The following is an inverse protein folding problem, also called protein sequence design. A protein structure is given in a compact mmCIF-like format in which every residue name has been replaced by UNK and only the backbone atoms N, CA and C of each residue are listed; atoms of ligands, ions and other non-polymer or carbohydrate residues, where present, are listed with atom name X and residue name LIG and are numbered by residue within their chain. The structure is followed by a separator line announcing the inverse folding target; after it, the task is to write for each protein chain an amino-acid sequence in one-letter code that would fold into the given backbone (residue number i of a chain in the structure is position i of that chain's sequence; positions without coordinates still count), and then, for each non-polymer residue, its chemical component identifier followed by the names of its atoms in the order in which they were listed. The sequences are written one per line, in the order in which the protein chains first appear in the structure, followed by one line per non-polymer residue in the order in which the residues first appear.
data_IF_457678028490
#
_entry.id   IF_457678028490
#
_cell.length_a   1.000
_cell.length_b   1.000
_cell.length_c   1.000
_cell.angle_alpha   90.00
_cell.angle_beta   90.00
_cell.angle_gamma   90.00
#
_symmetry.space_group_name_H-M   'P 1'
#
loop_
_entity.id
_entity.type
_entity.pdbx_description
1 polymer ?
#
# COMPACT_ATOMS: atom_id res chain seq x y z
N UNK A 1 6.84 -16.57 -5.50
CA UNK A 1 8.34 -16.53 -4.63
C UNK A 1 8.41 -16.69 -3.24
N UNK A 2 8.61 -18.15 -2.66
CA UNK A 2 8.44 -17.97 -0.95
C UNK A 2 10.11 -18.24 -1.31
N UNK A 3 10.22 -17.76 0.15
CA UNK A 3 11.66 -17.59 0.73
C UNK A 3 12.72 -18.63 0.53
N UNK A 4 13.84 -18.73 0.45
CA UNK A 4 14.79 -20.04 0.33
C UNK A 4 14.98 -20.10 1.78
N UNK A 5 14.79 -21.48 1.98
CA UNK A 5 15.03 -22.03 3.45
C UNK A 5 13.74 -22.97 3.70
N UNK A 6 12.53 -23.62 2.93
CA UNK A 6 11.80 -24.31 3.55
C UNK A 6 11.98 -25.74 2.79
N UNK A 7 12.93 -26.76 3.28
CA UNK A 7 12.78 -27.79 2.84
C UNK A 7 11.77 -28.47 2.87
N UNK A 8 10.72 -28.46 1.62
CA UNK A 8 9.55 -29.14 1.56
C UNK A 8 9.70 -30.43 0.90
N UNK A 9 9.43 -31.44 2.58
CA UNK A 9 9.40 -32.79 1.80
C UNK A 9 8.41 -33.80 1.45
N UNK A 10 8.83 -34.37 0.82
CA UNK A 10 7.56 -35.10 0.17
C UNK A 10 6.38 -35.53 0.89
N UNK A 11 5.59 -34.62 1.13
CA UNK A 11 4.06 -35.24 1.56
C UNK A 11 3.25 -34.94 0.42
N UNK A 12 2.09 -35.64 0.20
CA UNK A 12 1.21 -35.48 -0.26
C UNK A 12 0.16 -34.33 0.16
N UNK A 13 0.25 -33.19 -0.54
CA UNK A 13 -0.31 -32.00 -0.09
C UNK A 13 0.32 -30.39 -0.12
N UNK A 14 1.80 -30.69 -0.40
CA UNK A 14 2.50 -29.81 -1.05
C UNK A 14 3.07 -29.21 -2.54
N UNK A 15 2.15 -29.65 -3.25
CA UNK A 15 2.16 -29.73 -4.66
C UNK A 15 1.19 -27.98 -4.93
N UNK A 16 0.55 -27.35 -4.21
CA UNK A 16 -0.21 -26.15 -4.24
C UNK A 16 0.34 -25.02 -3.86
N UNK A 17 1.58 -24.97 -3.13
CA UNK A 17 2.47 -23.61 -2.01
C UNK A 17 2.74 -22.58 -2.98
N UNK A 18 3.00 -22.85 -4.36
CA UNK A 18 3.13 -22.10 -5.67
C UNK A 18 2.11 -21.55 -6.17
N UNK A 19 0.38 -21.94 -5.67
CA UNK A 19 -0.15 -21.47 -6.36
C UNK A 19 -1.53 -20.91 -5.60
N UNK A 20 -2.09 -19.56 -6.25
CA UNK A 20 -3.05 -18.79 -5.91
C UNK A 20 -3.75 -19.40 -5.19
N UNK A 21 -4.19 -20.84 -4.83
CA UNK A 21 -5.38 -21.70 -4.73
C UNK A 21 -4.85 -22.07 -3.36
N UNK A 22 -3.91 -21.59 -2.56
CA UNK A 22 -3.08 -21.94 -1.12
C UNK A 22 -2.87 -20.84 -0.44
N UNK A 23 -3.27 -20.77 0.73
CA UNK A 23 -2.43 -19.98 1.67
C UNK A 23 -2.35 -20.04 2.89
N UNK A 24 -1.00 -20.28 3.14
CA UNK A 24 -0.98 -21.57 4.52
C UNK A 24 -0.66 -20.45 5.65
N UNK A 25 -1.66 -19.98 6.04
CA UNK A 25 -1.84 -19.11 7.65
C UNK A 25 -1.62 -20.04 8.48
N UNK A 26 -0.58 -19.94 9.29
CA UNK A 26 0.04 -20.81 10.73
C UNK A 26 -0.04 -20.01 11.65
N UNK A 27 0.15 -20.86 13.11
CA UNK A 27 -0.24 -20.57 14.25
C UNK A 27 -1.17 -19.58 14.96
N UNK A 28 -2.16 -19.66 14.08
CA UNK A 28 -3.69 -19.16 14.42
C UNK A 28 -4.22 -19.86 16.18
N UNK A 29 -4.29 -18.94 16.63
CA UNK A 29 -5.12 -19.55 17.68
C UNK A 29 -6.65 -20.51 17.26
N UNK A 30 -7.29 -21.00 18.28
CA UNK A 30 -8.14 -21.99 17.80
C UNK A 30 -9.68 -20.79 17.44
N UNK A 31 -9.75 -19.91 17.70
CA UNK A 31 -11.08 -19.24 17.36
C UNK A 31 -11.11 -18.44 16.30
N UNK A 32 -10.28 -18.96 15.40
CA UNK A 32 -9.66 -18.71 13.75
C UNK A 32 -9.75 -19.95 12.86
N UNK A 33 -9.94 -21.11 13.48
CA UNK A 33 -10.68 -22.70 13.32
C UNK A 33 -11.36 -22.96 11.82
N UNK A 34 -12.32 -21.41 11.51
CA UNK A 34 -13.38 -22.05 11.00
C UNK A 34 -14.86 -22.72 11.53
N UNK A 35 -15.74 -22.67 9.89
CA UNK A 35 -17.16 -23.28 10.91
C UNK A 35 -16.72 -24.47 11.58
N UNK A 36 -17.98 -25.16 12.41
CA UNK A 36 -17.67 -26.50 13.01
C UNK A 36 -18.21 -27.39 11.98
N UNK A 37 -18.89 -27.08 10.88
CA UNK A 37 -19.67 -27.97 9.78
C UNK A 37 -19.24 -27.23 8.27
N UNK A 38 -18.06 -27.57 8.18
CA UNK A 38 -17.27 -27.52 7.26
C UNK A 38 -17.10 -28.75 5.87
N UNK A 39 -16.65 -29.92 6.63
CA UNK A 39 -16.51 -30.76 5.39
C UNK A 39 -17.45 -32.06 6.27
N UNK A 40 -18.38 -32.88 5.01
CA UNK A 40 -19.42 -34.05 5.25
C UNK A 40 -18.55 -35.06 5.42
N UNK A 41 -17.78 -35.49 6.78
CA UNK A 41 -17.52 -36.62 7.69
C UNK A 41 -18.63 -38.06 8.13
N UNK A 42 -18.71 -38.63 6.87
CA UNK A 42 -19.70 -39.70 7.12
C UNK A 42 -19.94 -40.77 8.01
N UNK A 43 -18.84 -40.71 8.45
CA UNK A 43 -18.51 -41.54 9.79
C UNK A 43 -18.59 -41.01 10.73
N UNK A 44 -19.27 -40.17 11.08
CA UNK A 44 -19.08 -38.95 12.66
C UNK A 44 -19.91 -39.25 13.12
N UNK A 45 -20.46 -39.52 14.29
CA UNK A 45 -21.58 -39.75 15.50
C UNK A 45 -21.80 -37.93 15.73
N UNK A 46 -22.69 -37.08 16.02
CA UNK A 46 -22.50 -36.01 16.35
C UNK A 46 -22.73 -36.09 17.51
N UNK A 47 -21.30 -35.73 18.41
CA UNK A 47 -20.86 -35.17 19.54
C UNK A 47 -20.99 -33.61 19.79
N UNK A 48 -21.40 -33.74 21.05
CA UNK A 48 -22.55 -32.66 21.80
C UNK A 48 -21.57 -31.31 21.77
N UNK A 49 -22.55 -29.86 21.45
CA UNK A 49 -21.21 -28.89 21.15
C UNK A 49 -20.79 -28.75 23.01
N UNK A 50 -19.68 -28.89 22.56
CA UNK A 50 -18.16 -28.21 23.51
C UNK A 50 -17.29 -27.97 22.87
N UNK A 51 -16.26 -27.42 23.29
CA UNK A 51 -15.08 -26.58 23.24
C UNK A 51 -14.18 -28.16 22.44
N UNK A 52 -14.68 -29.21 23.64
CA UNK A 52 -13.51 -30.37 23.30
C UNK A 52 -14.37 -31.42 22.04
N UNK A 53 -15.57 -31.23 21.60
CA UNK A 53 -15.97 -31.75 20.49
C UNK A 53 -15.84 -30.94 18.67
N UNK A 54 -15.11 -29.56 18.82
CA UNK A 54 -14.39 -28.74 18.28
C UNK A 54 -13.55 -29.31 17.83
N UNK A 55 -12.53 -29.69 18.92
CA UNK A 55 -11.30 -30.74 18.64
C UNK A 55 -11.62 -31.88 17.90
N UNK A 56 -12.18 -32.39 18.15
CA UNK A 56 -12.65 -34.25 18.01
C UNK A 56 -13.41 -33.86 16.87
N UNK A 57 -14.06 -32.98 16.21
CA UNK A 57 -14.81 -33.13 15.07
C UNK A 57 -14.23 -32.75 13.93
N UNK A 58 -12.75 -31.95 14.57
CA UNK A 58 -11.51 -31.66 13.15
C UNK A 58 -10.90 -32.46 12.50
N UNK A 59 -11.55 -33.89 12.46
CA UNK A 59 -11.12 -34.80 11.68
C UNK A 59 -11.72 -35.15 10.49
N UNK A 60 -12.02 -33.85 9.88
CA UNK A 60 -12.83 -33.45 8.87
C UNK A 60 -12.48 -31.87 8.32
N UNK A 61 -12.44 -30.90 9.26
CA UNK A 61 -12.28 -29.32 8.74
C UNK A 61 -11.53 -29.28 8.05
N UNK A 62 -11.44 -27.92 7.37
CA UNK A 62 -10.16 -27.56 6.90
C UNK A 62 -9.39 -26.61 7.97
N UNK A 63 -8.60 -27.31 8.57
CA UNK A 63 -8.09 -26.10 9.90
C UNK A 63 -7.86 -24.48 9.29
N UNK A 64 -8.48 -23.91 9.89
CA UNK A 64 -8.26 -22.59 9.90
C UNK A 64 -9.02 -21.66 8.83
N UNK A 65 -9.26 -20.64 8.53
CA UNK A 65 -10.16 -19.81 8.08
C UNK A 65 -9.40 -19.20 7.17
N UNK A 66 -8.22 -18.78 7.01
CA UNK A 66 -7.34 -18.96 5.52
C UNK A 66 -6.99 -20.09 4.56
N UNK A 67 -7.28 -21.42 5.57
CA UNK A 67 -6.68 -22.23 4.85
C UNK A 67 -8.22 -23.38 4.35
N UNK A 68 -9.37 -23.02 4.66
CA UNK A 68 -10.78 -23.55 4.29
C UNK A 68 -11.47 -22.14 3.22
N UNK A 69 -11.16 -21.30 3.30
CA UNK A 69 -12.06 -20.68 2.57
C UNK A 69 -12.59 -20.63 1.48
N UNK A 70 -13.08 -20.75 0.89
CA UNK A 70 -13.83 -20.61 -0.79
C UNK A 70 -13.66 -19.32 -1.11
N UNK A 71 -13.93 -18.09 -0.02
CA UNK A 71 -13.98 -16.75 -0.96
C UNK A 71 -12.75 -16.13 -0.03
N UNK A 72 -11.68 -15.68 -0.96
CA UNK A 72 -10.86 -14.75 -0.77
C UNK A 72 -10.98 -13.46 -1.54
N UNK A 73 -10.96 -11.89 -1.09
CA UNK A 73 -10.83 -11.28 -1.44
C UNK A 73 -9.62 -10.10 -1.32
N UNK A 74 -8.23 -9.76 -2.23
CA UNK A 74 -7.45 -9.05 -2.18
C UNK A 74 -7.68 -7.48 -2.55
N UNK A 75 -7.33 -6.54 -1.50
CA UNK A 75 -7.42 -5.31 -2.55
C UNK A 75 -6.34 -4.37 -1.79
N UNK A 76 -5.55 -3.50 -3.12
CA UNK A 76 -4.27 -3.16 -3.07
C UNK A 76 -4.87 -1.24 -3.23
N UNK A 77 -5.01 -0.40 -1.74
CA UNK A 77 -5.26 0.92 -2.48
C UNK A 77 -3.72 1.79 -1.92
N UNK A 78 -2.81 2.24 -3.09
CA UNK A 78 -1.80 3.31 -3.12
C UNK A 78 -2.83 4.66 -3.04
N UNK A 79 -1.98 6.00 -2.33
CA UNK A 79 -2.27 6.97 -2.25
C UNK A 79 -1.25 7.92 -2.05
N UNK A 80 -1.43 9.14 -2.77
CA UNK A 80 0.09 9.98 -3.05
C UNK A 80 -0.42 11.39 -2.47
N UNK A 81 0.36 12.30 -2.13
CA UNK A 81 -0.33 13.49 -1.81
C UNK A 81 1.19 14.04 -1.52
N UNK A 82 1.01 15.25 -1.69
CA UNK A 82 2.52 16.63 -1.80
C UNK A 82 1.67 18.05 -1.39
N UNK A 83 2.52 18.75 -0.56
CA UNK A 83 2.91 19.68 0.01
C UNK A 83 3.91 20.03 0.04
N UNK A 84 3.65 21.35 -1.04
CA UNK A 84 5.16 22.49 -0.85
C UNK A 84 4.86 23.89 -0.63
N UNK A 85 6.06 24.55 -0.07
CA UNK A 85 6.02 25.91 0.20
C UNK A 85 7.49 26.03 -0.58
N UNK A 86 7.50 27.03 -1.57
CA UNK A 86 8.68 27.24 -2.34
C UNK A 86 8.36 28.91 -2.60
N UNK A 87 9.78 29.27 -2.32
CA UNK A 87 9.94 30.54 -3.15
C UNK A 87 10.82 30.43 -3.88
N UNK A 88 10.19 31.30 -4.78
CA UNK A 88 11.33 31.82 -6.17
C UNK A 88 11.81 32.65 -6.21
N UNK A 89 13.27 33.02 -6.64
CA UNK A 89 14.12 33.58 -7.14
C UNK A 89 14.10 34.07 -8.54
N UNK A 90 14.10 35.43 -9.12
CA UNK A 90 14.78 35.05 -10.42
C UNK A 90 15.88 35.75 -10.46
N UNK A 91 16.51 34.41 -11.48
CA UNK A 91 17.84 35.02 -11.32
C UNK A 91 18.95 35.64 -12.50
N UNK A 92 17.81 35.45 -14.30
CA UNK A 92 17.94 36.22 -15.18
C UNK A 92 16.43 36.22 -15.80
N UNK A 93 16.31 37.45 -16.46
CA UNK A 93 14.90 37.67 -16.96
C UNK A 93 15.06 38.70 -18.10
N UNK A 94 14.44 38.57 -19.29
CA UNK A 94 14.61 39.47 -20.22
C UNK A 94 12.84 39.06 -20.85
N UNK A 95 12.86 39.51 -21.97
CA UNK A 95 11.44 39.80 -22.63
C UNK A 95 10.88 38.32 -22.78
N UNK A 96 11.84 37.39 -23.53
CA UNK A 96 11.43 36.03 -24.12
C UNK A 96 12.09 35.00 -23.38
N UNK A 97 12.38 35.08 -22.21
CA UNK A 97 13.29 34.13 -21.27
C UNK A 97 13.04 34.53 -19.42
N UNK A 98 12.71 33.62 -18.71
CA UNK A 98 12.99 33.68 -17.85
C UNK A 98 13.74 32.86 -16.79
N UNK A 99 14.88 32.40 -16.33
CA UNK A 99 15.25 31.58 -15.14
C UNK A 99 15.12 32.22 -13.84
N UNK A 100 14.54 30.98 -13.24
CA UNK A 100 14.49 31.12 -12.09
C UNK A 100 14.92 30.19 -10.87
N UNK A 101 15.59 30.45 -9.85
CA UNK A 101 15.74 29.44 -8.16
C UNK A 101 14.53 29.11 -7.93
N UNK A 102 14.39 28.01 -7.00
CA UNK A 102 13.64 27.51 -6.57
C UNK A 102 14.68 27.26 -5.37
N UNK A 103 13.50 27.00 -3.90
CA UNK A 103 14.10 26.89 -3.14
C UNK A 103 12.78 27.18 -1.60
N UNK A 104 12.76 25.59 -1.32
CA UNK A 104 11.49 25.19 -0.12
C UNK A 104 11.83 24.25 0.36
N UNK A 105 10.31 24.30 1.35
CA UNK A 105 10.19 22.85 2.15
C UNK A 105 9.05 22.17 1.52
N UNK A 106 9.00 20.78 1.27
CA UNK A 106 8.28 19.81 0.97
C UNK A 106 7.76 18.92 1.86
N UNK A 107 6.55 18.48 1.94
CA UNK A 107 6.07 17.13 2.28
C UNK A 107 5.35 16.47 1.33
N UNK A 108 5.82 15.12 1.17
CA UNK A 108 5.25 14.30 0.07
C UNK A 108 4.58 12.57 1.18
N UNK A 109 3.45 12.39 1.26
CA UNK A 109 2.90 11.39 1.64
C UNK A 109 2.61 9.88 0.56
N UNK A 110 3.28 9.13 0.93
CA UNK A 110 2.92 7.57 0.01
C UNK A 110 2.20 6.61 1.46
N UNK A 111 1.04 6.65 0.80
CA UNK A 111 0.22 5.42 1.92
C UNK A 111 -0.10 4.47 0.84
N UNK A 112 0.26 3.17 1.36
CA UNK A 112 -0.33 2.14 0.99
C UNK A 112 -0.88 0.97 2.18
N UNK A 113 -1.84 0.52 1.26
CA UNK A 113 -2.52 -0.36 2.21
C UNK A 113 -3.05 -1.57 1.32
N UNK A 114 -2.26 -2.82 2.20
CA UNK A 114 -2.76 -3.87 1.31
C UNK A 114 -3.72 -4.53 2.56
N UNK A 115 -4.95 -5.32 1.95
CA UNK A 115 -6.00 -5.62 2.86
C UNK A 115 -6.49 -7.23 1.99
N UNK A 116 -6.16 -8.11 2.69
CA UNK A 116 -6.56 -9.24 2.35
C UNK A 116 -7.83 -9.61 3.61
N UNK A 117 -8.87 -10.42 2.96
CA UNK A 117 -10.39 -10.61 3.45
C UNK A 117 -10.48 -12.22 2.99
N UNK A 118 -10.73 -13.31 3.63
CA UNK A 118 -11.08 -14.73 3.69
C UNK A 118 -12.67 -14.72 4.61
N UNK A 119 -12.93 -15.30 3.67
CA UNK A 119 -14.55 -15.63 4.38
C UNK A 119 -14.82 -18.19 3.89
N UNK A 120 -14.92 -18.36 4.89
CA UNK A 120 -15.25 -19.53 5.37
C UNK A 120 -16.78 -20.02 5.36
N UNK A 121 -17.03 -20.84 4.47
CA UNK A 121 -19.08 -21.30 4.79
C UNK A 121 -18.77 -22.65 5.24
N UNK A 122 -19.67 -22.78 5.69
CA UNK A 122 -20.20 -24.06 6.81
C UNK A 122 -20.61 -25.44 5.39
N UNK A 123 -21.31 -26.34 5.14
CA UNK A 123 -21.53 -27.14 4.19
C UNK A 123 -23.03 -26.98 3.79
N UNK A 124 -23.61 -25.73 4.33
CA UNK A 124 -24.59 -25.34 4.03
C UNK A 124 -25.22 -24.18 3.14
N UNK A 125 -23.99 -23.95 3.18
CA UNK A 125 -22.87 -22.28 2.23
C UNK A 125 -23.58 -21.00 2.89
N UNK A 126 -23.31 -21.30 4.44
CA UNK A 126 -23.77 -20.21 5.11
C UNK A 126 -22.46 -19.64 5.75
N UNK A 127 -22.17 -18.44 5.86
CA UNK A 127 -20.82 -17.73 6.77
C UNK A 127 -21.39 -16.64 7.60
N UNK A 128 -20.80 -16.77 8.92
CA UNK A 128 -21.07 -15.73 9.92
C UNK A 128 -20.45 -15.14 10.00
N UNK A 129 -20.16 -13.87 11.40
CA UNK A 129 -19.05 -12.97 10.97
C UNK A 129 -17.78 -13.72 11.56
N UNK A 130 -17.84 -14.69 12.17
CA UNK A 130 -16.69 -15.69 12.86
C UNK A 130 -16.54 -16.34 11.99
N UNK A 131 -16.85 -16.94 11.02
CA UNK A 131 -16.02 -17.85 9.91
C UNK A 131 -15.35 -16.64 8.76
N UNK A 132 -14.99 -15.41 8.92
CA UNK A 132 -14.33 -14.57 8.20
C UNK A 132 -13.21 -14.24 8.96
N UNK A 133 -11.84 -13.76 8.32
CA UNK A 133 -10.91 -13.56 8.59
C UNK A 133 -10.27 -12.45 7.88
N UNK A 134 -9.47 -11.30 7.99
CA UNK A 134 -9.23 -10.31 7.20
C UNK A 134 -7.74 -9.93 8.16
N UNK A 135 -6.92 -10.09 7.09
CA UNK A 135 -5.34 -9.21 7.43
C UNK A 135 -5.32 -7.78 6.92
N UNK A 136 -4.63 -7.22 7.42
CA UNK A 136 -4.30 -5.92 6.82
C UNK A 136 -2.86 -5.26 7.21
N UNK A 137 -2.17 -4.91 6.16
CA UNK A 137 -1.02 -4.57 5.75
C UNK A 137 -1.14 -3.00 5.29
N UNK A 138 -0.11 -1.97 6.29
CA UNK A 138 -0.46 -0.63 6.09
C UNK A 138 1.08 -0.25 6.51
N UNK A 139 1.50 0.67 4.95
CA UNK A 139 2.85 1.73 4.97
C UNK A 139 2.19 2.97 4.85
N UNK A 140 2.90 3.52 5.47
CA UNK A 140 2.85 5.09 5.11
C UNK A 140 3.91 5.71 5.77
N UNK A 141 4.25 5.98 4.33
CA UNK A 141 5.99 6.90 4.51
C UNK A 141 5.57 8.71 4.41
N UNK A 142 6.14 8.93 5.22
CA UNK A 142 5.86 10.71 5.31
C UNK A 142 7.35 11.33 5.43
N UNK A 143 7.04 11.99 4.31
CA UNK A 143 8.73 12.42 3.78
C UNK A 143 8.65 14.11 3.83
N UNK A 144 9.26 14.28 5.01
CA UNK A 144 9.70 15.98 5.42
C UNK A 144 11.00 16.35 4.63
N UNK A 145 10.97 17.21 4.16
CA UNK A 145 12.47 18.09 3.68
C UNK A 145 12.57 19.43 3.06
N UNK A 146 13.50 19.56 2.54
CA UNK A 146 14.03 20.61 1.66
C UNK A 146 14.17 20.31 0.38
N UNK A 147 13.54 21.39 -0.75
CA UNK A 147 13.98 20.84 -2.11
C UNK A 147 14.49 22.17 -2.53
N UNK A 148 15.30 21.90 -3.75
CA UNK A 148 16.01 22.78 -4.37
C UNK A 148 15.60 23.03 -5.79
N UNK A 149 15.82 23.82 -6.61
CA UNK A 149 15.31 23.40 -8.05
C UNK A 149 15.55 24.98 -9.34
N UNK A 150 15.30 24.35 -10.30
CA UNK A 150 15.45 25.70 -11.40
C UNK A 150 13.88 25.77 -11.98
N UNK A 151 14.04 26.62 -12.27
CA UNK A 151 12.40 27.21 -13.51
C UNK A 151 13.33 28.13 -14.84
N UNK A 152 13.15 27.41 -15.80
CA UNK A 152 12.97 28.17 -17.14
C UNK A 152 11.43 28.35 -17.58
N UNK A 153 11.42 29.38 -18.26
CA UNK A 153 10.34 29.88 -18.98
C UNK A 153 10.51 30.71 -20.23
N UNK A 154 10.08 30.28 -21.58
CA UNK A 154 10.39 30.33 -22.48
C UNK A 154 9.10 31.22 -23.26
N UNK A 155 8.97 32.53 -23.76
CA UNK A 155 7.93 33.25 -24.41
C UNK A 155 7.97 32.53 -25.61
N UNK A 156 6.46 32.17 -26.08
CA UNK A 156 6.51 31.30 -27.80
C UNK A 156 5.94 32.24 -28.17
N UNK A 157 5.14 33.20 -28.12
CA UNK A 157 4.36 34.39 -28.60
C UNK A 157 2.71 34.52 -28.69
N UNK A 158 2.21 35.27 -28.43
CA UNK A 158 0.67 34.75 -28.71
C UNK A 158 0.16 34.80 -27.33
N UNK A 159 0.84 35.44 -26.14
CA UNK A 159 0.32 34.34 -24.53
C UNK A 159 0.45 33.24 -24.87
N UNK A 160 1.91 32.85 -25.27
CA UNK A 160 2.05 31.09 -25.05
C UNK A 160 3.06 31.40 -24.24
N UNK A 161 3.45 30.21 -23.07
CA UNK A 161 4.88 30.29 -23.04
C UNK A 161 4.85 28.93 -22.39
N UNK A 162 6.02 28.11 -22.86
CA UNK A 162 6.53 26.83 -22.34
C UNK A 162 7.77 27.22 -21.04
N UNK A 163 7.00 25.91 -19.95
CA UNK A 163 7.80 26.13 -18.32
C UNK A 163 8.18 24.59 -18.77
N UNK A 164 9.78 24.67 -18.47
CA UNK A 164 10.04 23.44 -17.04
C UNK A 164 10.84 23.98 -15.93
N UNK A 165 10.69 23.12 -14.94
CA UNK A 165 10.61 23.03 -13.97
C UNK A 165 11.62 21.67 -13.60
N UNK A 166 12.64 22.09 -13.04
CA UNK A 166 13.50 20.54 -12.53
C UNK A 166 13.96 21.07 -11.08
N UNK A 167 13.58 20.10 -9.75
CA UNK A 167 13.46 20.03 -8.52
C UNK A 167 14.29 18.97 -8.14
N UNK A 168 15.28 19.05 -6.92
CA UNK A 168 15.77 18.10 -6.34
C UNK A 168 15.36 18.16 -4.99
N UNK A 169 14.99 16.76 -4.52
CA UNK A 169 14.73 17.21 -2.47
C UNK A 169 14.91 16.22 -1.87
N UNK A 170 15.72 16.55 -0.71
CA UNK A 170 16.40 15.95 0.79
C UNK A 170 15.56 15.86 1.61
N UNK A 171 14.92 14.34 1.55
CA UNK A 171 13.21 14.35 2.55
C UNK A 171 13.96 12.81 3.89
N UNK A 172 13.11 13.51 4.95
CA UNK A 172 13.61 12.50 5.82
C UNK A 172 11.91 11.71 6.00
N UNK A 173 12.46 10.51 5.48
CA UNK A 173 10.91 9.56 5.77
C UNK A 173 10.91 8.64 7.18
N UNK A 174 9.91 9.10 7.47
CA UNK A 174 8.74 9.04 8.94
C UNK A 174 8.20 7.56 8.17
N UNK A 175 8.78 6.64 8.37
CA UNK A 175 7.71 5.25 7.70
C UNK A 175 7.41 4.34 8.96
N UNK A 176 5.85 4.46 8.83
CA UNK A 176 4.62 4.34 10.13
C UNK A 176 4.50 2.62 9.72
N UNK A 177 4.60 1.31 9.89
CA UNK A 177 4.12 0.19 9.27
C UNK A 177 3.54 -0.54 9.90
N UNK A 178 2.32 -1.12 9.69
CA UNK A 178 1.41 -1.80 10.42
C UNK A 178 0.49 -3.25 9.77
N UNK A 179 1.10 -4.56 10.51
CA UNK A 179 0.37 -5.61 10.00
C UNK A 179 -0.51 -6.14 11.05
N UNK A 180 -1.85 -6.47 10.68
CA UNK A 180 -2.43 -6.81 11.96
C UNK A 180 -3.20 -7.89 11.03
N UNK A 181 -3.88 -9.39 12.02
CA UNK A 181 -4.60 -10.01 11.51
C UNK A 181 -6.68 -9.61 12.53
N UNK A 182 -7.35 -9.91 12.37
CA UNK A 182 -8.85 -9.76 13.19
C UNK A 182 -9.84 -10.62 12.79
N UNK A 183 -10.34 -11.07 13.11
CA UNK A 183 -11.87 -11.67 12.94
C UNK A 183 -12.70 -10.87 12.12
N UNK A 184 -13.46 -11.27 11.01
CA UNK A 184 -14.46 -10.50 10.48
C UNK A 184 -15.64 -9.39 11.16
N UNK A 185 -15.90 -10.11 12.59
CA UNK A 185 -16.34 -9.40 14.24
C UNK A 185 -15.47 -8.69 14.28
N UNK A 186 -15.56 -7.11 14.57
CA UNK A 186 -14.23 -6.59 15.37
C UNK A 186 -15.06 -6.64 16.70
N UNK A 187 -14.08 -6.66 17.66
CA UNK A 187 -13.45 -6.87 19.40
C UNK A 187 -13.94 -8.02 19.48
N UNK A 188 -14.06 -9.28 18.60
CA UNK A 188 -14.24 -10.72 19.10
C UNK A 188 -12.76 -11.63 18.60
N UNK A 189 -12.35 -11.99 19.69
CA UNK A 189 -11.50 -13.08 19.37
C UNK A 189 -10.04 -12.14 19.14
N UNK A 190 -8.77 -13.50 19.73
CA UNK A 190 -7.69 -12.50 19.98
C UNK A 190 -6.84 -12.20 18.62
N UNK A 191 -6.28 -10.54 18.36
CA UNK A 191 -5.54 -9.72 17.64
C UNK A 191 -4.23 -9.75 17.61
N UNK A 192 -3.90 -10.38 16.53
CA UNK A 192 -2.50 -10.45 16.20
C UNK A 192 -1.86 -9.08 15.34
N UNK A 193 -1.31 -8.47 16.41
CA UNK A 193 -0.68 -6.66 15.28
C UNK A 193 0.34 -6.74 15.94
N UNK A 194 1.20 -5.99 14.68
CA UNK A 194 2.77 -5.16 14.79
C UNK A 194 2.67 -4.39 14.08
N UNK A 195 3.40 -2.66 14.97
CA UNK A 195 3.66 -1.86 14.59
C UNK A 195 5.15 -1.33 14.62
N UNK A 196 5.25 -0.74 13.77
CA UNK A 196 7.22 -0.37 13.87
C UNK A 196 6.82 0.91 13.45
N UNK A 197 7.96 1.82 13.63
CA UNK A 197 8.36 3.10 13.17
C UNK A 197 9.87 3.05 12.41
N UNK A 198 10.30 3.24 11.15
CA UNK A 198 11.27 3.24 10.89
C UNK A 198 11.75 4.66 10.20
N UNK A 199 13.17 4.94 9.99
CA UNK A 199 13.58 6.32 9.43
C UNK A 199 14.66 6.29 8.61
N UNK A 200 13.97 6.84 7.28
CA UNK A 200 15.46 6.62 6.07
C UNK A 200 15.08 7.84 5.08
N UNK A 201 16.72 7.81 5.10
CA UNK A 201 16.62 8.75 3.83
C UNK A 201 15.79 8.94 2.49
N UNK A 202 15.37 9.72 2.11
CA UNK A 202 14.70 9.33 0.87
C UNK A 202 15.06 10.79 -0.40
N UNK A 203 16.10 10.75 -0.90
CA UNK A 203 16.14 11.87 -2.05
C UNK A 203 14.94 11.72 -2.68
N UNK A 204 14.57 12.90 -3.17
CA UNK A 204 13.55 12.67 -4.59
C UNK A 204 14.33 13.86 -5.81
N UNK A 205 13.73 13.61 -7.12
CA UNK A 205 13.86 13.75 -8.09
C UNK A 205 12.80 14.27 -8.98
N UNK A 206 12.09 15.98 -8.88
CA UNK A 206 10.74 16.20 -9.89
C UNK A 206 11.26 17.09 -11.20
N UNK A 207 10.41 16.83 -11.84
CA UNK A 207 10.49 17.35 -13.17
C UNK A 207 9.01 18.01 -13.72
N UNK A 208 8.83 18.84 -14.37
CA UNK A 208 7.49 19.18 -14.44
C UNK A 208 7.73 19.94 -16.19
N UNK A 209 6.95 19.41 -17.29
CA UNK A 209 7.04 20.02 -18.30
C UNK A 209 5.72 20.48 -18.46
N UNK A 210 5.40 22.21 -18.90
CA UNK A 210 3.75 22.70 -19.43
C UNK A 210 4.15 23.78 -19.99
N UNK A 211 2.80 23.99 -20.80
CA UNK A 211 2.56 25.60 -21.16
C UNK A 211 1.89 26.02 -20.99
N UNK A 212 2.07 27.45 -20.54
CA UNK A 212 0.94 28.32 -20.29
C UNK A 212 0.40 29.26 -21.47
N UNK A 213 -1.00 29.52 -20.95
CA UNK A 213 -1.71 29.98 -21.96
C UNK A 213 -2.32 31.53 -21.03
N UNK A 214 -2.04 32.94 -21.76
CA UNK A 214 -2.31 34.02 -21.08
C UNK A 214 -3.10 34.59 -22.51
N UNK A 215 -4.95 34.86 -22.21
CA UNK A 215 -5.61 35.20 -23.18
C UNK A 215 -5.45 36.46 -22.78
N UNK A 216 -5.34 37.09 -21.65
CA UNK A 216 -6.18 38.28 -21.25
C UNK A 216 -5.25 38.54 -19.69
N UNK A 217 -4.61 39.94 -19.96
CA UNK A 217 -4.18 40.11 -18.72
C UNK A 217 -4.99 39.67 -17.67
N UNK A 218 -3.77 38.88 -16.92
CA UNK A 218 -4.74 38.67 -15.79
C UNK A 218 -5.19 37.20 -15.42
N UNK A 219 -5.46 36.59 -16.57
CA UNK A 219 -5.50 35.38 -16.74
C UNK A 219 -4.68 34.11 -17.57
N UNK A 220 -4.06 33.31 -16.75
CA UNK A 220 -3.19 32.26 -17.24
C UNK A 220 -3.99 30.85 -17.19
N UNK A 221 -3.58 30.58 -18.06
CA UNK A 221 -4.17 28.46 -18.53
C UNK A 221 -3.09 27.92 -18.16
N UNK A 222 -2.57 26.62 -17.31
CA UNK A 222 -2.07 26.10 -17.37
C UNK A 222 -1.89 24.47 -17.75
N UNK A 223 -1.35 23.84 -18.53
CA UNK A 223 -1.33 22.39 -18.65
C UNK A 223 0.13 21.95 -18.39
N UNK A 224 0.22 20.74 -18.07
CA UNK A 224 1.62 20.39 -17.44
C UNK A 224 2.05 18.94 -17.16
N UNK A 225 3.01 17.81 -17.42
CA UNK A 225 3.27 16.86 -17.52
C UNK A 225 4.08 16.97 -16.02
N UNK A 226 3.58 16.35 -15.00
CA UNK A 226 4.53 16.14 -13.95
C UNK A 226 4.88 14.73 -13.57
N UNK A 227 6.58 14.58 -13.28
CA UNK A 227 6.96 13.54 -12.92
C UNK A 227 7.90 13.93 -11.47
N UNK A 228 7.55 12.27 -10.62
CA UNK A 228 7.99 12.62 -9.37
C UNK A 228 8.51 10.99 -9.07
N UNK A 229 9.98 11.45 -8.59
CA UNK A 229 10.53 10.01 -8.31
C UNK A 229 11.29 9.99 -7.14
N UNK A 230 11.00 8.73 -6.04
CA UNK A 230 11.51 9.17 -4.79
C UNK A 230 12.17 7.79 -4.85
N UNK A 231 13.80 7.96 -4.02
CA UNK A 231 14.43 6.90 -3.88
C UNK A 231 14.83 6.43 -2.37
N UNK A 232 15.14 5.03 -2.14
CA UNK A 232 14.86 4.62 -0.93
C UNK A 232 13.75 4.92 -0.13
N UNK A 233 12.89 4.94 -0.74
CA UNK A 233 11.47 4.74 0.19
C UNK A 233 11.16 3.13 0.59
N UNK A 234 10.08 3.23 1.87
CA UNK A 234 9.94 1.34 1.81
C UNK A 234 8.38 1.33 1.14
N UNK A 235 8.15 -0.08 1.29
CA UNK A 235 7.24 -0.74 0.64
C UNK A 235 7.44 -1.80 1.00
N UNK A 236 6.08 -2.28 1.10
CA UNK A 236 5.87 -4.18 1.30
C UNK A 236 5.61 -5.08 0.29
N UNK A 237 6.53 -5.34 -0.72
CA UNK A 237 6.54 -6.41 -1.98
C UNK A 237 5.98 -7.75 -1.42
N UNK A 238 6.07 -8.13 -0.30
CA UNK A 238 5.34 -9.12 0.47
C UNK A 238 4.59 -8.85 1.52
N UNK A 239 3.47 -8.63 1.35
CA UNK A 239 2.59 -7.99 2.28
C UNK A 239 1.76 -8.94 3.06
N UNK A 240 1.72 -10.03 2.60
CA UNK A 240 1.34 -10.97 3.34
C UNK A 240 2.31 -12.09 4.49
N UNK A 241 1.93 -11.94 6.00
CA UNK A 241 3.34 -12.95 6.67
C UNK A 241 1.93 -13.64 7.21
N UNK A 242 2.57 -15.16 6.63
CA UNK A 242 1.47 -16.56 6.96
C UNK A 242 1.83 -16.73 8.23
N UNK A 243 2.73 -16.22 9.31
CA UNK A 243 2.73 -16.77 10.68
C UNK A 243 2.05 -15.86 11.31
N UNK A 244 0.86 -15.99 11.95
CA UNK A 244 -0.29 -15.21 12.48
C UNK A 244 0.48 -14.99 14.23
N UNK A 245 1.39 -16.11 14.68
CA UNK A 245 1.68 -15.74 15.93
C UNK A 245 3.02 -14.87 16.18
N UNK A 246 3.56 -14.34 15.20
CA UNK A 246 4.76 -13.45 14.73
C UNK A 246 4.49 -12.25 13.57
N UNK A 247 3.69 -11.84 13.88
CA UNK A 247 3.21 -10.94 12.34
C UNK A 247 4.31 -10.11 11.98
N UNK A 248 5.02 -10.15 10.85
CA UNK A 248 6.07 -9.29 10.47
C UNK A 248 6.64 -9.75 8.93
N UNK A 249 5.40 -8.65 8.21
CA UNK A 249 6.01 -8.79 6.80
C UNK A 249 6.81 -7.90 6.49
N UNK A 250 7.57 -8.34 5.56
CA UNK A 250 8.83 -7.88 5.16
C UNK A 250 8.57 -6.88 4.79
N UNK A 251 9.57 -5.64 4.61
CA UNK A 251 9.33 -4.25 4.61
C UNK A 251 11.02 -3.93 3.89
N UNK A 252 10.94 -3.31 2.51
CA UNK A 252 12.13 -3.41 1.39
C UNK A 252 12.04 -2.00 1.21
N UNK A 253 13.50 -1.24 1.08
CA UNK A 253 13.55 -0.07 0.33
C UNK A 253 13.54 -0.46 -0.87
N UNK A 254 12.56 0.53 -1.98
CA UNK A 254 12.00 0.69 -3.35
C UNK A 254 12.46 1.76 -4.01
N UNK A 255 12.20 2.50 -4.88
CA UNK A 255 12.78 3.30 -5.96
C UNK A 255 11.26 3.19 -6.03
N UNK A 256 10.21 4.42 -6.35
CA UNK A 256 9.17 4.98 -6.76
C UNK A 256 8.87 6.08 -7.69
N UNK A 257 7.92 6.12 -8.80
CA UNK A 257 7.94 7.26 -9.49
C UNK A 257 6.53 7.24 -10.00
N UNK A 258 6.01 8.96 -9.68
CA UNK A 258 4.53 9.53 -10.22
C UNK A 258 5.07 10.19 -11.07
N UNK A 259 3.60 9.81 -11.46
CA UNK A 259 3.51 11.10 -13.03
C UNK A 259 1.90 11.14 -12.94
N UNK A 260 1.66 12.31 -13.95
CA UNK A 260 0.52 12.50 -14.20
C UNK A 260 0.07 13.71 -14.73
N UNK A 261 -0.59 14.24 -15.73
CA UNK A 261 -0.97 15.11 -16.21
C UNK A 261 -1.49 16.33 -15.08
N UNK A 262 -1.26 17.89 -15.28
CA UNK A 262 -1.52 18.91 -14.35
C UNK A 262 -2.32 19.97 -15.44
N UNK A 263 -3.89 20.54 -14.68
CA UNK A 263 -4.45 21.43 -15.45
C UNK A 263 -4.81 22.64 -14.56
N UNK A 264 -4.53 23.61 -14.88
CA UNK A 264 -4.84 24.75 -13.62
C UNK A 264 -5.46 26.04 -14.19
N UNK A 265 -6.03 27.18 -13.61
CA UNK A 265 -6.27 28.52 -13.91
C UNK A 265 -5.46 29.08 -12.93
N UNK A 266 -4.42 30.23 -12.95
CA UNK A 266 -4.56 31.21 -12.38
C UNK A 266 -5.14 32.68 -12.51
N UNK A 267 -5.06 33.63 -11.65
CA UNK A 267 -5.77 34.81 -11.63
C UNK A 267 -4.80 35.33 -10.68
N UNK A 268 -4.32 36.74 -11.63
CA UNK A 268 -3.30 37.26 -11.33
C UNK A 268 -3.57 38.86 -10.92
N UNK A 269 -3.43 39.40 -9.99
CA UNK A 269 -3.90 40.65 -10.01
C UNK A 269 -2.68 42.28 -9.85
#
# INVERSE_FOLDING_TARGET
MAPPGLQVGNTPGQQYADSFLYAPVFNFYPDYAGPQLDVYNPNQTPLGSGVQAGINQAAGTAYGIWNGAEVMTQEFIQRFQTYDATVRVPVYENENYRLSGLVGARMAWVWERYKWRTIDYDINGQAGPLDQAIYTNIVSNRMYGAHLGCQQEWYLGHGFSANLIGDAGLLIDVVKTRARYELGQKYYGPVTKRSRSMYTLAPELSGTFGISWYPVEGIEFKLGYDVMAFFNTISSRHPVDFNFGTVDPAYESQFRIFDGFTAGVALVF
#
